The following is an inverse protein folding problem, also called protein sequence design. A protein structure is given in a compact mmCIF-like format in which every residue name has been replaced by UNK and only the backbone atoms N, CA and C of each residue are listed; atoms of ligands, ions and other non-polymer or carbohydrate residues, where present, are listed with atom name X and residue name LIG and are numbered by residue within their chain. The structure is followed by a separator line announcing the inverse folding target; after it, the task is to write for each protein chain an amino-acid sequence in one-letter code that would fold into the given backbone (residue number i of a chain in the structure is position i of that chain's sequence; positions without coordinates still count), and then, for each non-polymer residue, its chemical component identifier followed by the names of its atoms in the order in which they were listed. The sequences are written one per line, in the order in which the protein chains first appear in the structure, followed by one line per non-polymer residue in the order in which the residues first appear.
data_IF_141306536434
#
_entry.id   IF_141306536434
#
_cell.length_a   1.000
_cell.length_b   1.000
_cell.length_c   1.000
_cell.angle_alpha   90.00
_cell.angle_beta   90.00
_cell.angle_gamma   90.00
#
_symmetry.space_group_name_H-M   'P 1'
#
loop_
_entity.id
_entity.type
_entity.pdbx_description
1 polymer ?
#
# COMPACT_ATOMS: atom_id res chain seq x y z
N UNK A 1 44.78 -22.77 -19.65
CA UNK A 1 43.29 -21.63 -20.37
C UNK A 1 44.09 -20.11 -20.09
N UNK A 2 43.99 -19.28 -20.75
CA UNK A 2 44.73 -18.32 -20.62
C UNK A 2 43.17 -17.34 -20.92
N UNK A 3 43.15 -16.96 -19.50
CA UNK A 3 42.10 -15.76 -19.81
C UNK A 3 42.51 -13.90 -20.06
N UNK A 4 42.20 -14.24 -21.42
CA UNK A 4 42.27 -12.94 -22.22
C UNK A 4 40.74 -12.65 -22.30
N UNK A 5 40.96 -11.45 -21.38
CA UNK A 5 39.77 -10.21 -21.33
C UNK A 5 40.18 -9.24 -22.40
N UNK A 6 39.18 -8.96 -22.84
CA UNK A 6 39.46 -7.80 -24.10
C UNK A 6 40.13 -6.38 -24.07
N UNK A 7 40.95 -6.06 -24.25
CA UNK A 7 41.71 -4.67 -23.82
C UNK A 7 40.81 -3.45 -23.53
N UNK A 8 39.51 -3.49 -24.12
CA UNK A 8 38.71 -2.46 -24.09
C UNK A 8 38.03 -2.31 -22.62
N UNK A 9 38.24 -3.59 -21.83
CA UNK A 9 37.80 -3.68 -20.09
C UNK A 9 38.85 -2.98 -19.66
N UNK A 10 39.92 -3.20 -19.83
CA UNK A 10 41.32 -2.19 -19.21
C UNK A 10 41.41 -0.63 -19.49
N UNK A 11 40.64 -0.03 -20.56
CA UNK A 11 40.58 1.34 -20.40
C UNK A 11 39.07 1.81 -19.56
N UNK A 12 38.17 1.00 -20.32
CA UNK A 12 37.05 1.06 -18.82
C UNK A 12 37.22 1.73 -17.51
N UNK A 13 38.15 0.59 -16.58
CA UNK A 13 38.61 0.59 -15.81
C UNK A 13 39.59 1.86 -15.34
N UNK A 14 40.42 2.14 -16.02
CA UNK A 14 41.32 3.30 -16.02
C UNK A 14 40.91 4.65 -16.04
N UNK A 15 39.85 4.53 -17.05
CA UNK A 15 38.66 6.11 -16.78
C UNK A 15 38.07 6.17 -15.57
N UNK A 16 37.68 5.50 -14.87
CA UNK A 16 36.72 5.67 -13.73
C UNK A 16 37.78 5.51 -12.52
N UNK A 17 38.97 5.43 -12.87
CA UNK A 17 39.92 5.90 -11.57
C UNK A 17 40.65 7.21 -12.13
N UNK A 18 40.24 7.49 -13.06
CA UNK A 18 40.84 9.05 -13.14
C UNK A 18 39.54 9.81 -13.29
N UNK A 19 38.63 9.87 -12.68
CA UNK A 19 37.69 10.93 -12.35
C UNK A 19 38.14 10.94 -10.84
N UNK A 20 38.99 11.92 -10.87
CA UNK A 20 39.04 12.29 -9.04
C UNK A 20 37.51 13.14 -9.04
N UNK A 21 37.09 12.23 -7.92
CA UNK A 21 36.13 12.40 -7.18
C UNK A 21 36.09 13.92 -6.60
N UNK A 22 35.14 15.17 -6.84
CA UNK A 22 35.30 16.41 -5.87
C UNK A 22 35.88 15.98 -4.47
N UNK A 23 36.74 16.93 -4.31
CA UNK A 23 36.95 16.70 -2.64
C UNK A 23 35.94 17.66 -2.50
N UNK A 24 34.37 16.88 -1.65
CA UNK A 24 33.88 17.56 -0.88
C UNK A 24 34.26 17.70 0.12
N UNK A 25 34.25 18.87 0.91
CA UNK A 25 34.64 19.75 2.06
C UNK A 25 33.41 19.59 2.83
N UNK A 26 32.18 18.68 2.15
CA UNK A 26 31.45 18.46 2.96
C UNK A 26 31.26 17.92 4.19
N UNK A 27 31.16 19.02 5.59
CA UNK A 27 31.29 18.24 6.99
C UNK A 27 31.11 16.43 6.73
N UNK A 28 31.07 15.57 7.54
CA UNK A 28 30.94 14.35 7.90
C UNK A 28 29.11 14.46 8.11
N UNK A 29 28.38 13.87 6.93
CA UNK A 29 27.10 13.41 7.16
C UNK A 29 26.79 13.08 8.84
N UNK A 30 26.42 13.42 9.58
CA UNK A 30 25.81 13.09 10.77
C UNK A 30 24.50 13.02 10.59
N UNK A 31 24.29 11.28 10.89
CA UNK A 31 23.23 10.28 11.19
C UNK A 31 22.42 11.12 11.68
N UNK A 32 21.29 12.42 12.34
CA UNK A 32 20.83 12.26 13.43
C UNK A 32 19.49 11.28 13.91
N UNK A 33 19.66 10.22 14.51
CA UNK A 33 18.27 9.30 14.71
C UNK A 33 17.95 10.35 16.25
N UNK A 34 16.79 10.52 15.65
CA UNK A 34 15.72 11.35 16.68
C UNK A 34 15.29 10.05 17.91
N UNK A 35 15.40 10.36 19.02
CA UNK A 35 14.65 9.43 20.01
C UNK A 35 13.33 9.60 19.80
N UNK A 36 12.73 8.18 19.89
CA UNK A 36 11.81 7.69 19.17
C UNK A 36 10.65 8.57 20.56
N UNK A 37 9.60 9.25 20.48
CA UNK A 37 8.38 9.85 21.03
C UNK A 37 8.00 8.72 22.15
N UNK A 38 7.49 7.29 21.77
CA UNK A 38 7.45 6.10 23.01
C UNK A 38 8.52 5.12 22.35
N UNK A 39 8.00 4.08 23.32
CA UNK A 39 9.26 3.36 23.30
C UNK A 39 8.13 1.69 23.38
N UNK A 40 8.38 -0.02 23.08
CA UNK A 40 7.62 -0.18 23.94
C UNK A 40 6.86 -0.51 24.77
N UNK A 41 5.54 -0.58 25.70
CA UNK A 41 4.94 -0.44 26.21
C UNK A 41 4.89 0.93 27.05
N UNK A 42 5.09 2.32 26.76
CA UNK A 42 4.88 3.56 26.74
C UNK A 42 3.50 3.71 26.34
N UNK A 43 2.28 4.76 27.41
CA UNK A 43 1.48 5.00 26.57
C UNK A 43 1.22 5.48 25.73
N UNK A 44 0.80 5.83 24.97
CA UNK A 44 0.95 6.68 23.22
C UNK A 44 -0.01 8.29 24.08
N UNK A 45 0.91 9.08 23.36
CA UNK A 45 0.15 10.27 23.36
C UNK A 45 -0.07 10.85 22.11
N UNK A 46 -0.93 11.52 21.81
CA UNK A 46 -1.76 12.04 20.71
C UNK A 46 -1.65 13.48 20.78
N UNK A 47 -1.58 13.85 22.26
CA UNK A 47 -2.18 15.68 22.46
C UNK A 47 -1.20 16.30 21.03
N UNK A 48 -0.21 16.21 20.96
CA UNK A 48 0.50 16.59 19.82
C UNK A 48 0.02 17.10 18.38
N UNK A 49 -1.36 16.49 17.84
CA UNK A 49 -1.97 15.80 16.81
C UNK A 49 -2.87 16.85 16.77
N UNK A 50 -2.96 18.01 16.08
CA UNK A 50 -3.76 18.79 15.78
C UNK A 50 -4.64 18.35 14.45
N UNK A 51 -6.06 18.05 15.07
CA UNK A 51 -7.01 17.67 14.15
C UNK A 51 -7.51 18.90 13.24
N UNK A 52 -7.30 19.21 12.28
CA UNK A 52 -8.10 20.50 11.44
C UNK A 52 -9.06 20.63 11.40
N UNK A 53 -10.21 21.63 11.36
CA UNK A 53 -11.42 22.09 10.87
C UNK A 53 -11.79 21.13 10.01
N UNK A 54 -12.72 20.99 9.08
CA UNK A 54 -13.31 20.51 7.78
C UNK A 54 -12.98 21.74 6.80
N UNK A 55 -12.52 21.57 5.71
CA UNK A 55 -12.22 21.98 4.38
C UNK A 55 -10.88 23.34 5.65
N UNK A 56 -9.94 22.76 5.95
CA UNK A 56 -9.10 23.61 6.39
C UNK A 56 -7.95 23.31 5.55
N UNK A 57 -8.25 22.07 4.28
CA UNK A 57 -7.27 22.17 3.55
C UNK A 57 -7.88 22.05 2.42
N UNK A 58 -8.51 22.72 1.81
CA UNK A 58 -9.77 22.79 0.45
C UNK A 58 -9.31 21.71 -0.70
N UNK A 59 -10.27 21.10 -1.50
CA UNK A 59 -9.97 20.31 -2.36
C UNK A 59 -9.42 21.24 -3.45
N UNK A 60 -8.16 21.06 -3.98
CA UNK A 60 -7.53 21.78 -4.84
C UNK A 60 -8.34 21.71 -6.69
N UNK A 61 -8.31 22.66 -7.55
CA UNK A 61 -8.87 22.49 -8.55
C UNK A 61 -7.89 21.47 -9.52
N UNK A 62 -8.55 20.29 -10.37
CA UNK A 62 -7.94 19.54 -11.25
C UNK A 62 -6.59 20.18 -12.48
N UNK A 63 -7.07 21.14 -12.10
CA UNK A 63 -5.47 22.11 -13.11
C UNK A 63 -4.59 22.53 -12.22
N UNK A 64 -4.38 22.44 -11.14
CA UNK A 64 -3.59 23.06 -10.36
C UNK A 64 -2.44 22.52 -10.16
N UNK A 65 -1.29 23.77 -10.26
CA UNK A 65 0.16 23.10 -10.50
C UNK A 65 0.57 22.60 -9.04
N UNK A 66 1.32 21.50 -9.61
CA UNK A 66 1.94 20.40 -8.32
C UNK A 66 2.43 21.33 -7.17
N UNK A 67 3.12 22.76 -7.94
CA UNK A 67 3.88 23.34 -6.19
C UNK A 67 2.84 23.69 -5.54
N UNK A 68 1.68 24.38 -5.79
CA UNK A 68 0.56 24.53 -5.29
C UNK A 68 0.22 23.80 -4.35
N UNK A 69 0.19 22.58 -4.83
CA UNK A 69 -0.59 21.14 -3.96
C UNK A 69 0.50 21.22 -2.74
N UNK A 70 1.71 21.00 -2.58
CA UNK A 70 2.67 20.76 -2.05
C UNK A 70 2.21 20.90 -0.32
N UNK A 71 1.57 21.72 0.38
CA UNK A 71 0.65 21.94 1.53
C UNK A 71 0.23 20.93 1.81
N UNK A 72 -0.63 20.07 0.82
CA UNK A 72 -1.61 18.89 1.23
C UNK A 72 -0.57 17.89 1.95
N UNK A 73 0.53 17.79 1.15
CA UNK A 73 1.52 16.70 2.24
C UNK A 73 1.60 16.67 3.56
N UNK A 74 1.46 17.58 4.09
CA UNK A 74 1.51 18.13 5.74
C UNK A 74 0.03 18.28 6.39
N UNK A 75 -0.61 18.37 5.67
CA UNK A 75 -2.02 18.69 6.13
C UNK A 75 -2.80 17.49 6.20
N UNK A 76 -3.87 17.37 7.05
CA UNK A 76 -4.66 16.36 7.22
C UNK A 76 -6.16 17.13 6.46
N UNK A 77 -6.69 15.70 5.95
CA UNK A 77 -8.12 16.22 5.37
C UNK A 77 -9.24 15.28 5.87
N UNK A 78 -9.91 16.45 6.52
CA UNK A 78 -11.25 16.19 7.11
C UNK A 78 -12.50 16.45 6.87
N UNK A 79 -13.11 15.35 6.43
CA UNK A 79 -14.94 15.38 5.74
C UNK A 79 -15.66 15.05 7.11
N UNK A 80 -15.70 14.45 8.00
CA UNK A 80 -16.15 14.38 8.84
C UNK A 80 -16.12 15.76 10.52
N UNK A 81 -16.80 16.30 10.24
CA UNK A 81 -17.14 17.25 11.83
C UNK A 81 -17.40 16.64 13.14
N UNK A 82 -16.93 17.55 14.37
CA UNK A 82 -17.39 16.99 15.32
C UNK A 82 -18.77 16.93 15.74
N UNK A 83 -19.78 17.14 15.13
CA UNK A 83 -21.20 16.75 15.10
C UNK A 83 -21.52 15.77 14.29
N UNK A 84 -20.68 15.03 13.73
CA UNK A 84 -20.88 13.62 12.79
C UNK A 84 -21.09 13.94 11.57
N UNK A 85 -21.44 15.23 11.20
CA UNK A 85 -21.74 15.14 9.98
C UNK A 85 -21.07 15.44 8.61
N UNK A 86 -20.91 14.83 7.70
CA UNK A 86 -20.18 14.99 6.91
C UNK A 86 -20.32 15.90 5.57
N UNK A 87 -19.26 17.13 5.65
CA UNK A 87 -19.26 18.21 4.79
C UNK A 87 -17.91 18.36 3.94
N UNK A 88 -17.78 20.02 3.73
CA UNK A 88 -16.72 20.09 2.68
C UNK A 88 -16.25 19.86 1.54
N UNK A 89 -15.64 20.30 0.64
CA UNK A 89 -15.20 20.35 -0.47
C UNK A 89 -14.23 18.54 -0.85
N UNK A 90 -14.23 18.23 -0.02
CA UNK A 90 -13.65 16.59 -0.12
C UNK A 90 -14.61 15.38 0.16
N UNK A 91 -15.99 16.14 1.07
CA UNK A 91 -17.28 15.31 0.92
C UNK A 91 -17.48 14.54 -0.69
N UNK A 92 -17.72 13.37 -0.86
CA UNK A 92 -17.61 12.44 -1.76
C UNK A 92 -19.14 12.47 -2.48
N UNK A 93 -20.16 12.83 -1.10
CA UNK A 93 -21.51 12.87 -1.13
C UNK A 93 -21.92 11.71 -1.39
N UNK A 94 -21.75 10.41 -0.86
CA UNK A 94 -22.14 9.25 -0.93
C UNK A 94 -23.65 9.02 -0.06
N UNK A 95 -24.12 8.25 -0.81
CA UNK A 95 -25.57 8.01 -0.22
C UNK A 95 -25.64 6.62 0.74
N UNK A 96 -26.60 6.69 1.89
CA UNK A 96 -26.39 5.72 2.91
C UNK A 96 -26.08 4.30 2.35
N UNK A 97 -26.70 3.92 1.17
CA UNK A 97 -26.46 2.68 0.72
C UNK A 97 -25.02 2.02 0.38
N UNK A 98 -24.61 3.19 -0.58
CA UNK A 98 -23.00 2.70 -0.39
C UNK A 98 -22.46 2.90 0.12
N UNK A 99 -22.19 3.66 1.42
CA UNK A 99 -21.76 3.57 2.93
C UNK A 99 -22.00 2.15 3.66
N UNK A 100 -23.11 2.01 3.44
CA UNK A 100 -23.50 0.45 4.28
C UNK A 100 -22.67 -0.54 3.52
N UNK A 101 -22.98 -0.89 1.76
CA UNK A 101 -22.05 -1.74 1.23
C UNK A 101 -20.35 -1.32 1.73
N UNK A 102 -20.15 -0.17 1.76
CA UNK A 102 -18.68 -0.31 1.75
C UNK A 102 -18.19 -0.68 3.72
N UNK A 103 -18.88 0.09 4.67
CA UNK A 103 -18.86 -0.81 5.52
C UNK A 103 -18.73 -2.22 5.87
N UNK A 104 -19.63 -3.06 5.22
CA UNK A 104 -19.79 -4.55 5.08
C UNK A 104 -18.80 -5.14 4.39
N UNK A 105 -18.02 -4.72 3.49
CA UNK A 105 -16.98 -4.66 2.62
C UNK A 105 -15.49 -5.06 3.25
N UNK A 106 -15.65 -4.00 4.40
CA UNK A 106 -14.54 -3.49 5.29
C UNK A 106 -14.79 -4.32 6.38
N UNK A 107 -16.29 -4.48 6.96
CA UNK A 107 -16.04 -5.97 8.05
C UNK A 107 -15.63 -7.26 7.75
N UNK A 108 -16.38 -7.68 6.47
CA UNK A 108 -15.92 -8.91 5.95
C UNK A 108 -14.81 -8.88 5.93
N UNK A 109 -13.69 -7.76 5.20
CA UNK A 109 -12.73 -7.81 5.20
C UNK A 109 -11.56 -8.21 6.85
N UNK A 110 -11.99 -7.59 7.58
CA UNK A 110 -11.63 -7.62 9.07
C UNK A 110 -12.18 -8.60 9.60
N UNK A 111 -13.12 -9.56 9.11
CA UNK A 111 -13.58 -10.73 10.08
C UNK A 111 -12.62 -11.92 9.42
N UNK A 112 -12.34 -11.83 7.87
CA UNK A 112 -11.50 -12.68 7.46
C UNK A 112 -9.83 -12.69 7.64
N UNK A 113 -9.87 -11.55 7.70
CA UNK A 113 -7.94 -11.69 8.27
C UNK A 113 -8.35 -12.04 9.54
N UNK A 114 -8.83 -11.82 10.55
CA UNK A 114 -8.91 -12.27 11.83
C UNK A 114 -8.95 -14.02 12.07
N UNK A 115 -10.02 -13.94 11.26
CA UNK A 115 -10.21 -15.65 11.06
C UNK A 115 -8.77 -16.69 10.10
N UNK A 116 -7.74 -15.77 9.16
CA UNK A 116 -6.49 -16.01 8.88
C UNK A 116 -5.30 -16.15 9.42
N UNK A 117 -5.36 -15.27 10.13
CA UNK A 117 -4.45 -14.38 11.22
C UNK A 117 -4.36 -15.70 11.76
N UNK A 118 -5.51 -16.23 12.88
CA UNK A 118 -5.46 -17.42 13.62
C UNK A 118 -5.27 -18.79 13.46
N UNK A 119 -5.65 -19.08 11.77
CA UNK A 119 -5.85 -20.19 11.25
C UNK A 119 -3.46 -20.47 11.07
N UNK A 120 -3.24 -19.24 11.12
CA UNK A 120 -2.00 -18.86 10.70
C UNK A 120 -0.95 -19.21 11.82
N UNK A 121 -1.70 -18.65 12.71
CA UNK A 121 -1.07 -18.82 14.24
C UNK A 121 -1.35 -20.46 15.32
N UNK A 122 -2.18 -21.08 14.50
CA UNK A 122 -2.72 -22.55 14.75
C UNK A 122 -1.35 -23.43 13.90
N UNK A 123 -0.72 -22.90 13.13
CA UNK A 123 0.34 -23.62 12.21
C UNK A 123 -0.22 -23.99 10.67
N UNK A 124 -1.97 -23.73 10.49
CA UNK A 124 -2.21 -24.24 9.33
C UNK A 124 -1.84 -23.47 8.35
N UNK A 125 -1.21 -22.30 7.93
CA UNK A 125 -0.75 -22.12 6.82
C UNK A 125 0.35 -21.23 7.28
N UNK A 126 1.63 -21.28 6.13
CA UNK A 126 2.76 -20.95 6.33
C UNK A 126 2.64 -19.41 6.97
N UNK A 127 2.39 -18.28 5.97
CA UNK A 127 1.85 -16.94 6.22
C UNK A 127 0.36 -16.73 6.43
N UNK A 128 0.45 -15.55 6.96
CA UNK A 128 -0.87 -14.44 6.67
C UNK A 128 -0.46 -12.97 7.48
N UNK A 129 -0.94 -12.14 6.49
CA UNK A 129 -0.59 -10.67 6.52
C UNK A 129 -2.42 -9.95 6.60
N UNK A 130 -2.39 -9.70 7.72
CA UNK A 130 -3.53 -8.71 7.42
C UNK A 130 -3.51 -7.47 6.73
N UNK A 131 -4.55 -6.99 6.55
CA UNK A 131 -4.82 -5.39 5.79
C UNK A 131 -5.43 -4.70 7.10
N UNK A 132 -5.18 -5.20 8.63
CA UNK A 132 -5.87 -4.42 9.13
C UNK A 132 -5.27 -2.48 9.48
N UNK A 133 -6.26 -1.94 9.70
CA UNK A 133 -6.14 -0.72 9.22
C UNK A 133 -6.01 0.15 7.52
N UNK A 134 -6.31 -0.24 7.03
CA UNK A 134 -5.98 -0.40 5.80
C UNK A 134 -7.32 -0.68 4.47
N UNK A 135 -8.57 -1.30 5.37
CA UNK A 135 -9.72 -1.94 5.27
C UNK A 135 -10.14 -0.63 4.43
N UNK A 136 -10.62 0.32 4.56
CA UNK A 136 -11.22 1.72 4.25
C UNK A 136 -10.56 2.25 2.67
N UNK A 137 -9.28 2.26 2.77
CA UNK A 137 -8.51 2.92 1.45
C UNK A 137 -8.79 2.08 0.71
N UNK A 138 -8.68 0.28 0.75
CA UNK A 138 -8.66 -0.54 0.17
C UNK A 138 -10.17 -1.04 -0.56
N UNK A 139 -11.39 -0.71 0.08
CA UNK A 139 -12.64 -0.81 -0.63
C UNK A 139 -12.64 0.64 -1.27
N UNK A 140 -12.52 1.70 -0.64
CA UNK A 140 -13.13 3.31 -1.26
C UNK A 140 -12.10 3.48 -2.48
N UNK A 141 -10.93 2.95 -2.55
CA UNK A 141 -10.36 3.05 -3.48
C UNK A 141 -11.43 2.20 -4.75
N UNK A 142 -10.98 0.87 -4.31
CA UNK A 142 -11.91 -0.18 -5.53
C UNK A 142 -12.99 0.11 -6.02
N UNK A 143 -14.16 1.10 -5.28
CA UNK A 143 -15.34 1.72 -5.11
C UNK A 143 -15.34 3.11 -6.14
N UNK A 144 -14.02 3.43 -5.73
CA UNK A 144 -13.67 4.74 -7.46
C UNK A 144 -13.19 4.40 -8.23
N UNK A 145 -12.72 2.78 -8.65
CA UNK A 145 -12.61 2.83 -9.92
C UNK A 145 -13.73 2.18 -10.95
N UNK A 146 -13.54 1.68 -11.90
CA UNK A 146 -14.56 0.90 -12.89
C UNK A 146 -13.87 -0.12 -12.60
N UNK A 147 -14.61 -1.12 -13.15
CA UNK A 147 -14.86 -2.31 -13.20
C UNK A 147 -14.07 -3.08 -14.23
N UNK A 148 -13.57 -2.60 -15.50
CA UNK A 148 -12.49 -3.20 -16.20
C UNK A 148 -10.76 -2.14 -15.78
N UNK A 149 -10.86 -1.44 -15.15
CA UNK A 149 -9.90 -1.07 -14.05
C UNK A 149 -8.75 -2.38 -13.09
N UNK A 150 -7.44 -2.62 -14.48
CA UNK A 150 -6.74 -3.46 -13.31
C UNK A 150 -5.37 -2.70 -12.28
N UNK A 151 -5.92 -3.14 -10.96
CA UNK A 151 -5.40 -2.95 -9.98
C UNK A 151 -3.69 -3.73 -9.64
N UNK A 152 -2.39 -2.71 -9.39
CA UNK A 152 -1.71 -3.59 -9.10
C UNK A 152 -1.00 -3.39 -7.66
N UNK A 153 -1.58 -4.33 -7.07
CA UNK A 153 -1.81 -4.17 -5.47
C UNK A 153 -0.53 -4.93 -4.83
N UNK A 154 0.05 -4.47 -3.73
CA UNK A 154 0.50 -5.27 -2.48
C UNK A 154 -0.11 -6.20 -1.74
N UNK A 155 0.55 -6.71 -0.78
CA UNK A 155 0.19 -8.21 -0.20
C UNK A 155 -0.51 -7.85 0.99
N UNK A 156 -1.20 -6.40 1.15
CA UNK A 156 -2.36 -5.89 1.69
C UNK A 156 -3.00 -5.73 1.56
N UNK A 157 -3.72 -5.49 0.43
CA UNK A 157 -4.37 -4.89 -0.45
C UNK A 157 -5.53 -5.77 -0.84
N UNK A 158 -5.95 -6.62 0.16
CA UNK A 158 -6.72 -8.05 -0.29
C UNK A 158 -8.21 -7.51 -0.07
N UNK A 159 -8.49 -6.15 0.05
CA UNK A 159 -9.53 -5.66 0.33
C UNK A 159 -10.00 -5.42 -1.32
N UNK A 160 -9.63 -5.17 -1.66
CA UNK A 160 -9.71 -4.99 -3.65
C UNK A 160 -10.71 -5.94 -4.00
N UNK A 161 -10.12 -7.61 -3.58
CA UNK A 161 -10.51 -8.29 -4.18
C UNK A 161 -12.36 -9.00 -3.78
N UNK A 162 -12.00 -8.47 -1.79
CA UNK A 162 -13.35 -8.81 -1.29
C UNK A 162 -14.23 -7.64 -1.63
N UNK A 163 -13.99 -6.50 -2.55
CA UNK A 163 -14.67 -5.40 -2.80
C UNK A 163 -15.47 -5.58 -4.06
N UNK A 164 -14.91 -5.97 -5.15
CA UNK A 164 -14.84 -6.87 -6.32
C UNK A 164 -15.46 -8.38 -6.16
N UNK A 165 -15.88 -8.77 -5.12
CA UNK A 165 -16.84 -10.07 -4.82
C UNK A 165 -16.04 -11.48 -5.39
N UNK A 166 -14.85 -11.45 -5.46
CA UNK A 166 -13.64 -12.42 -5.66
C UNK A 166 -14.33 -13.97 -4.96
N UNK A 167 -14.36 -14.76 -4.89
CA UNK A 167 -15.22 -15.48 -4.32
C UNK A 167 -14.17 -16.56 -2.47
N UNK A 168 -14.54 -15.96 -1.60
CA UNK A 168 -13.64 -16.27 -0.22
C UNK A 168 -12.58 -17.41 -0.54
N UNK A 169 -13.56 -18.41 -0.84
CA UNK A 169 -13.77 -20.24 -0.26
C UNK A 169 -11.58 -20.15 -1.35
N UNK A 170 -12.13 -19.35 -2.97
CA UNK A 170 -10.98 -19.04 -3.64
C UNK A 170 -9.85 -18.29 -2.92
N UNK A 171 -9.95 -17.31 -2.34
CA UNK A 171 -8.69 -16.84 -1.17
C UNK A 171 -8.51 -17.39 0.19
N UNK A 172 -9.07 -18.37 0.82
CA UNK A 172 -8.79 -19.54 1.39
C UNK A 172 -7.89 -20.35 0.56
N UNK A 173 -8.40 -21.18 -0.22
CA UNK A 173 -7.72 -22.02 -1.45
C UNK A 173 -6.35 -21.22 -1.22
N UNK A 174 -6.17 -20.43 -1.82
CA UNK A 174 -4.45 -19.80 -2.06
C UNK A 174 -3.90 -19.87 -0.69
N UNK A 175 -4.50 -19.48 0.59
CA UNK A 175 -3.71 -18.82 1.98
C UNK A 175 -3.15 -20.86 2.48
N UNK A 176 -4.18 -21.61 2.22
CA UNK A 176 -4.15 -22.74 2.88
C UNK A 176 -3.18 -23.90 1.58
N UNK A 177 -2.67 -23.16 0.08
CA UNK A 177 -2.06 -23.92 -0.72
C UNK A 177 -2.40 -25.25 -1.11
N UNK A 178 -3.67 -25.30 -1.04
CA UNK A 178 -4.56 -26.50 -1.04
C UNK A 178 -4.51 -26.54 -2.60
N UNK A 179 -5.45 -28.32 -2.79
CA UNK A 179 -6.03 -28.42 -4.34
C UNK A 179 -6.86 -27.19 -4.92
N UNK A 180 -7.47 -26.63 -4.43
CA UNK A 180 -8.43 -25.58 -5.07
C UNK A 180 -7.49 -24.25 -5.17
N UNK A 181 -6.24 -24.11 -4.99
CA UNK A 181 -5.85 -23.33 -4.90
C UNK A 181 -5.30 -22.87 -6.95
N UNK A 182 -5.56 -21.92 -7.13
CA UNK A 182 -5.67 -21.82 -8.70
C UNK A 182 -4.24 -21.56 -8.83
N UNK A 183 -3.55 -21.08 -8.16
CA UNK A 183 -1.74 -21.05 -8.48
C UNK A 183 -1.17 -22.08 -8.14
N UNK A 184 -1.64 -23.41 -7.60
CA UNK A 184 -0.85 -24.56 -7.21
C UNK A 184 0.01 -24.37 -6.66
N UNK A 185 0.14 -23.64 -5.36
CA UNK A 185 0.80 -23.49 -4.73
C UNK A 185 2.23 -22.63 -4.52
N UNK A 186 2.40 -22.21 -6.23
CA UNK A 186 3.72 -21.04 -6.92
C UNK A 186 4.15 -19.95 -5.91
N UNK A 187 2.89 -19.01 -5.20
CA UNK A 187 2.55 -18.23 -4.32
C UNK A 187 2.92 -18.63 -3.23
N UNK A 188 3.05 -17.15 -2.29
CA UNK A 188 3.12 -17.14 -0.51
C UNK A 188 1.53 -16.92 -0.55
N UNK A 189 1.08 -17.04 0.57
CA UNK A 189 -0.23 -16.95 1.15
C UNK A 189 -0.36 -15.54 1.12
N UNK A 190 -1.64 -15.36 0.84
CA UNK A 190 -1.60 -14.08 0.32
C UNK A 190 -1.41 -13.06 -1.05
N UNK A 191 -0.28 -13.78 -1.83
CA UNK A 191 -0.12 -13.33 -2.99
C UNK A 191 -0.73 -13.96 -4.08
N UNK A 192 -2.09 -12.82 -4.19
CA UNK A 192 -3.27 -13.79 -4.86
C UNK A 192 -3.01 -12.73 -6.65
N UNK A 193 -3.84 -13.63 -7.38
CA UNK A 193 -3.63 -13.31 -8.36
C UNK A 193 -4.70 -13.28 -9.22
N UNK A 194 -6.18 -12.51 -9.74
CA UNK A 194 -7.06 -12.55 -9.99
C UNK A 194 -7.39 -11.63 -11.19
N UNK A 195 -6.81 -12.39 -12.22
CA UNK A 195 -7.13 -11.46 -13.49
C UNK A 195 -8.47 -11.14 -14.02
N UNK A 196 -9.35 -11.73 -14.18
CA UNK A 196 -10.74 -11.76 -14.39
C UNK A 196 -11.53 -10.81 -12.98
N UNK A 197 -11.04 -10.80 -12.26
CA UNK A 197 -11.13 -9.67 -10.95
C UNK A 197 -10.80 -8.22 -11.08
N UNK A 198 -9.41 -8.20 -12.37
CA UNK A 198 -9.47 -7.01 -12.76
C UNK A 198 -7.35 -6.91 -11.06
N UNK A 199 -7.51 -7.87 -10.73
CA UNK A 199 -6.24 -7.80 -9.67
C UNK A 199 -5.06 -8.40 -10.23
N UNK A 200 -3.89 -7.72 -10.68
CA UNK A 200 -2.80 -8.33 -10.92
C UNK A 200 -2.09 -9.10 -9.93
N UNK A 201 -0.97 -9.48 -10.74
CA UNK A 201 -0.72 -10.70 -9.43
C UNK A 201 0.46 -10.17 -8.58
N UNK A 202 0.42 -10.71 -7.31
CA UNK A 202 0.97 -9.73 -6.02
C UNK A 202 2.69 -10.11 -6.37
N UNK A 203 3.34 -9.21 -6.42
CA UNK A 203 4.99 -9.20 -5.76
C UNK A 203 5.06 -8.67 -4.43
N UNK A 204 5.98 -9.69 -4.21
CA UNK A 204 6.49 -9.81 -2.63
C UNK A 204 7.10 -8.11 -2.05
N UNK A 205 8.40 -7.80 -3.53
CA UNK A 205 9.07 -6.82 -3.99
C UNK A 205 8.45 -5.44 -3.65
N UNK A 206 8.26 -4.75 -2.84
CA UNK A 206 7.65 -3.74 -2.84
C UNK A 206 7.86 -2.61 -4.01
N UNK A 207 7.20 -1.57 -4.56
CA UNK A 207 7.38 -0.76 -5.61
C UNK A 207 7.75 -1.57 -6.96
N UNK A 208 7.45 -2.77 -7.23
CA UNK A 208 7.42 -3.66 -8.26
C UNK A 208 6.35 -2.74 -8.96
N UNK A 209 5.40 -2.65 -8.24
CA UNK A 209 3.75 -2.56 -8.75
C UNK A 209 3.89 -1.29 -9.80
N UNK A 210 4.48 -0.28 -9.48
CA UNK A 210 4.46 0.91 -10.42
C UNK A 210 5.07 0.32 -12.27
N UNK A 211 5.98 -0.17 -11.78
CA UNK A 211 6.53 -0.31 -13.46
C UNK A 211 5.68 -1.41 -14.14
N UNK A 212 5.31 -2.74 -13.77
CA UNK A 212 4.02 -3.27 -13.95
C UNK A 212 2.66 -2.49 -14.11
N UNK A 213 2.71 -1.15 -13.73
CA UNK A 213 1.27 -1.18 -14.27
C UNK A 213 1.50 -0.03 -15.40
N UNK A 214 2.93 0.26 -15.64
CA UNK A 214 2.97 1.49 -16.84
C UNK A 214 3.37 0.52 -17.93
N UNK A 215 3.95 -0.50 -17.87
CA UNK A 215 4.08 -1.67 -19.08
C UNK A 215 2.97 -1.99 -19.55
#
# INVERSE_FOLDING_TARGET
MDNNLPESFGRFRAEMDMAQAPKNNLAPLHLHIPEPKFRPGDLADFSDIIVPEVDANPRPDEHVMPADIHPLAYGLVRVLGDDHQASGSWNPGLDADTLRVMLRKMLLLRAFDDRMFRAQRQGKTSFYMKSFGEEATSVATTMALHSDDMCFPSYRQQGILITRDYPLVDMMNQIYSNRGDHLKGRQLPVMYSAKEYGFFSVSGNLTTQYPQAVG
#
